data_IF_318050095834
#
_entry.id   IF_318050095834
#
_cell.length_a   1.000
_cell.length_b   1.000
_cell.length_c   1.000
_cell.angle_alpha   90.00
_cell.angle_beta   90.00
_cell.angle_gamma   90.00
#
_symmetry.space_group_name_H-M   'P 1'
#
loop_
_entity.id
_entity.type
_entity.pdbx_description
1 polymer ?
#
# COMPACT_ATOMS: atom_id res chain seq x y z
N UNK A 1 2.51 -24.72 -16.33
CA UNK A 1 1.41 -23.93 -16.27
C UNK A 1 1.09 -23.37 -17.88
N UNK A 2 0.20 -24.36 -18.43
CA UNK A 2 -0.60 -24.02 -19.97
C UNK A 2 -0.96 -22.82 -20.40
N UNK A 3 -0.83 -22.22 -21.12
CA UNK A 3 -1.22 -20.97 -22.03
C UNK A 3 -2.68 -21.23 -22.26
N UNK A 4 -3.38 -20.75 -21.24
CA UNK A 4 -5.07 -21.00 -21.57
C UNK A 4 -5.93 -19.66 -21.98
N UNK A 5 -5.43 -19.37 -23.51
CA UNK A 5 -5.77 -18.70 -24.39
C UNK A 5 -7.18 -19.58 -25.21
N UNK A 6 -8.48 -18.72 -25.20
CA UNK A 6 -8.91 -19.65 -25.97
C UNK A 6 -9.34 -18.57 -27.46
N UNK A 7 -10.02 -18.81 -28.04
CA UNK A 7 -10.25 -18.64 -29.81
C UNK A 7 -10.92 -17.41 -29.86
N UNK A 8 -11.43 -17.08 -28.73
CA UNK A 8 -12.69 -15.78 -28.92
C UNK A 8 -11.31 -14.42 -28.36
N UNK A 9 -10.65 -14.96 -27.71
CA UNK A 9 -9.58 -13.64 -27.10
C UNK A 9 -8.53 -13.31 -28.29
N UNK A 10 -8.38 -14.43 -29.15
CA UNK A 10 -7.33 -14.02 -30.02
C UNK A 10 -8.05 -13.34 -31.23
N UNK A 11 -9.42 -13.82 -31.67
CA UNK A 11 -10.36 -13.39 -32.63
C UNK A 11 -10.71 -11.49 -32.59
N UNK A 12 -10.29 -10.91 -31.52
CA UNK A 12 -10.27 -9.63 -31.03
C UNK A 12 -9.55 -8.55 -31.29
N UNK A 13 -8.34 -9.53 -32.03
CA UNK A 13 -7.01 -8.34 -32.81
C UNK A 13 -7.50 -7.97 -34.11
N UNK A 14 -7.39 -6.46 -34.29
CA UNK A 14 -7.67 -5.84 -35.23
C UNK A 14 -6.56 -6.34 -36.69
N UNK A 15 -5.35 -6.28 -36.69
CA UNK A 15 -4.08 -6.42 -36.75
C UNK A 15 -3.83 -7.89 -36.72
N UNK A 16 -4.18 -9.15 -38.12
CA UNK A 16 -4.13 -10.20 -38.94
C UNK A 16 -2.56 -10.76 -38.07
N UNK A 17 -1.34 -10.13 -38.41
CA UNK A 17 -0.15 -10.35 -37.81
C UNK A 17 -0.17 -10.64 -36.61
N UNK A 18 -0.60 -9.90 -35.75
CA UNK A 18 -0.62 -10.15 -34.30
C UNK A 18 -1.69 -10.76 -33.57
N UNK A 19 -2.36 -11.72 -34.46
CA UNK A 19 -3.66 -12.83 -33.98
C UNK A 19 -2.91 -13.94 -34.62
N UNK A 20 -2.61 -13.99 -35.59
CA UNK A 20 -1.05 -15.20 -36.19
C UNK A 20 -0.10 -15.44 -35.20
N UNK A 21 0.55 -14.58 -35.01
CA UNK A 21 1.41 -14.47 -33.80
C UNK A 21 1.14 -15.09 -32.22
N UNK A 22 0.00 -14.87 -31.78
CA UNK A 22 -0.66 -15.39 -30.97
C UNK A 22 -1.18 -16.73 -31.36
N UNK A 23 -1.31 -17.40 -32.37
CA UNK A 23 -2.19 -18.49 -32.70
C UNK A 23 -0.54 -19.48 -32.52
N UNK A 24 0.10 -19.05 -33.26
CA UNK A 24 1.49 -19.87 -33.40
C UNK A 24 1.89 -20.21 -31.89
N UNK A 25 1.85 -18.73 -30.97
CA UNK A 25 2.77 -19.13 -29.58
C UNK A 25 1.84 -20.01 -29.26
N UNK A 26 0.48 -20.08 -29.33
CA UNK A 26 -0.59 -20.83 -28.43
C UNK A 26 -0.40 -22.51 -29.10
N UNK A 27 0.00 -22.79 -30.47
CA UNK A 27 0.01 -23.93 -30.87
C UNK A 27 1.22 -24.43 -29.93
N UNK A 28 2.34 -23.49 -29.88
CA UNK A 28 3.65 -23.90 -29.36
C UNK A 28 3.80 -24.65 -27.93
N UNK A 29 2.71 -24.02 -27.28
CA UNK A 29 3.04 -24.40 -25.90
C UNK A 29 1.57 -25.11 -25.45
N UNK A 30 0.95 -26.04 -26.33
CA UNK A 30 -0.81 -26.54 -25.97
C UNK A 30 -0.40 -27.80 -25.32
N UNK A 31 0.76 -28.27 -25.19
CA UNK A 31 1.04 -29.75 -24.47
C UNK A 31 2.05 -29.16 -23.46
N UNK A 32 2.60 -27.92 -23.49
CA UNK A 32 4.10 -27.58 -22.55
C UNK A 32 3.53 -26.64 -21.23
N UNK A 33 4.11 -26.80 -20.19
CA UNK A 33 3.99 -26.18 -19.33
C UNK A 33 5.26 -24.94 -19.53
N UNK A 34 4.31 -23.30 -19.94
CA UNK A 34 4.87 -22.05 -19.56
C UNK A 34 5.62 -21.70 -18.40
N UNK A 35 6.87 -21.52 -18.94
CA UNK A 35 7.87 -20.67 -17.91
C UNK A 35 8.13 -18.96 -18.30
N UNK A 36 8.49 -18.14 -17.46
CA UNK A 36 8.88 -16.95 -17.82
C UNK A 36 9.70 -16.95 -19.40
N UNK A 37 10.96 -17.88 -19.22
CA UNK A 37 11.69 -18.19 -20.02
C UNK A 37 11.28 -18.42 -21.21
N UNK A 38 10.39 -19.32 -21.67
CA UNK A 38 9.71 -20.14 -22.27
C UNK A 38 8.43 -19.04 -23.03
N UNK A 39 7.96 -18.12 -22.24
CA UNK A 39 6.89 -17.33 -23.04
C UNK A 39 7.88 -15.80 -23.38
N UNK A 40 9.42 -15.58 -22.94
CA UNK A 40 9.66 -14.64 -23.19
C UNK A 40 10.33 -14.52 -24.60
N UNK A 41 11.33 -15.88 -24.47
CA UNK A 41 11.19 -16.92 -25.85
C UNK A 41 10.40 -16.43 -27.25
N UNK A 42 9.33 -16.84 -27.35
CA UNK A 42 8.09 -16.86 -28.08
C UNK A 42 7.71 -15.48 -28.40
N UNK A 43 7.22 -14.48 -27.41
CA UNK A 43 7.44 -13.11 -27.82
C UNK A 43 8.21 -12.47 -28.86
N UNK A 44 10.03 -12.89 -27.85
CA UNK A 44 10.58 -12.47 -28.73
C UNK A 44 10.52 -13.15 -30.10
N UNK A 45 10.67 -14.49 -30.21
CA UNK A 45 10.23 -15.26 -31.50
C UNK A 45 8.85 -14.64 -33.15
N UNK A 46 7.79 -14.36 -31.92
CA UNK A 46 7.06 -13.98 -33.38
C UNK A 46 6.32 -12.82 -32.88
N UNK A 47 5.86 -12.09 -31.86
CA UNK A 47 5.79 -10.90 -31.74
C UNK A 47 7.05 -9.59 -31.72
N UNK A 48 8.36 -9.54 -31.42
CA UNK A 48 9.27 -9.12 -31.72
C UNK A 48 9.63 -8.52 -33.35
N UNK A 49 9.08 -9.34 -34.73
CA UNK A 49 9.48 -8.98 -36.22
C UNK A 49 8.51 -7.81 -35.96
N UNK A 50 7.27 -8.02 -35.06
CA UNK A 50 5.80 -6.46 -35.54
C UNK A 50 6.52 -5.41 -34.87
N UNK A 51 7.35 -4.88 -34.14
CA UNK A 51 7.88 -4.10 -33.28
C UNK A 51 8.82 -3.16 -34.23
N UNK A 52 8.46 -2.20 -34.60
CA UNK A 52 9.87 -1.25 -35.06
C UNK A 52 11.25 -1.41 -33.80
N UNK A 53 12.36 -1.45 -35.35
CA UNK A 53 13.88 -2.35 -34.77
C UNK A 53 14.13 -1.10 -33.77
N UNK A 54 13.74 0.11 -33.90
CA UNK A 54 13.90 1.28 -32.65
C UNK A 54 13.87 0.63 -31.44
N UNK A 55 12.60 0.37 -31.25
CA UNK A 55 11.83 -0.38 -29.57
C UNK A 55 12.11 -1.74 -29.64
N UNK A 56 13.31 -2.25 -30.27
CA UNK A 56 14.04 -3.97 -29.41
C UNK A 56 14.34 -4.18 -28.34
N UNK A 57 14.70 -3.22 -28.02
CA UNK A 57 15.61 -3.03 -26.67
C UNK A 57 14.53 -2.72 -25.70
N UNK A 58 12.98 -2.69 -25.75
CA UNK A 58 12.09 -3.10 -24.75
C UNK A 58 12.31 -4.51 -24.21
N UNK A 59 11.86 -5.48 -25.47
CA UNK A 59 12.26 -6.89 -25.35
C UNK A 59 13.77 -7.51 -24.97
N UNK A 60 14.76 -6.55 -25.26
CA UNK A 60 16.12 -7.54 -25.27
C UNK A 60 17.23 -6.96 -23.91
N UNK A 61 16.41 -6.40 -23.03
CA UNK A 61 17.43 -6.00 -21.55
C UNK A 61 17.52 -6.82 -21.31
N UNK A 62 18.64 -6.46 -20.23
CA UNK A 62 19.59 -7.47 -19.89
C UNK A 62 19.21 -8.05 -17.85
N UNK A 63 17.79 -8.33 -17.90
CA UNK A 63 17.17 -8.28 -16.74
C UNK A 63 16.68 -10.01 -16.23
N UNK A 64 16.86 -10.79 -15.52
CA UNK A 64 16.28 -11.94 -15.24
C UNK A 64 15.15 -12.06 -15.25
N UNK A 65 14.82 -13.50 -15.96
CA UNK A 65 13.38 -13.59 -17.19
C UNK A 65 12.44 -13.69 -15.84
N UNK A 66 11.16 -12.83 -15.84
CA UNK A 66 10.74 -13.28 -15.10
C UNK A 66 9.20 -13.16 -15.37
N UNK A 67 7.54 -13.34 -14.55
CA UNK A 67 6.42 -12.85 -15.01
C UNK A 67 6.27 -11.29 -14.99
N UNK A 68 6.54 -10.95 -13.59
CA UNK A 68 6.59 -9.54 -13.68
C UNK A 68 7.61 -8.36 -14.85
N UNK A 69 8.60 -8.85 -15.11
CA UNK A 69 9.31 -8.81 -15.99
C UNK A 69 8.34 -8.99 -17.95
N UNK A 70 7.92 -9.64 -17.94
CA UNK A 70 6.94 -9.63 -18.99
C UNK A 70 5.89 -8.73 -18.71
N UNK A 71 5.37 -8.30 -17.56
CA UNK A 71 4.40 -7.76 -17.47
C UNK A 71 5.24 -5.97 -17.75
N UNK A 72 6.08 -5.75 -17.04
CA UNK A 72 6.76 -4.67 -17.35
C UNK A 72 7.08 -4.63 -18.86
N UNK A 73 7.38 -5.51 -19.61
CA UNK A 73 7.25 -5.30 -21.23
C UNK A 73 5.98 -4.86 -21.49
N UNK A 74 4.91 -4.91 -21.02
CA UNK A 74 3.58 -4.60 -21.60
C UNK A 74 3.13 -2.67 -21.33
N UNK A 75 4.12 -2.99 -20.68
CA UNK A 75 3.92 -1.29 -20.02
C UNK A 75 5.01 -0.65 -20.78
N UNK A 76 5.99 -1.25 -20.83
CA UNK A 76 6.59 -0.37 -21.53
C UNK A 76 6.86 -0.26 -23.09
N UNK A 77 5.61 -1.05 -23.91
CA UNK A 77 5.10 -1.11 -25.05
C UNK A 77 4.53 -0.35 -24.80
N UNK A 78 3.41 0.36 -23.87
CA UNK A 78 2.25 1.51 -23.93
C UNK A 78 3.02 2.54 -23.63
N UNK A 79 4.05 2.63 -23.41
CA UNK A 79 4.89 3.86 -23.01
C UNK A 79 5.69 4.24 -24.03
N UNK A 80 6.25 3.16 -25.11
CA UNK A 80 6.49 3.55 -26.74
C UNK A 80 5.27 4.03 -27.52
N UNK A 81 4.20 3.44 -27.45
CA UNK A 81 3.25 3.71 -28.36
C UNK A 81 2.42 5.46 -27.77
N UNK A 82 2.46 5.76 -26.75
CA UNK A 82 2.05 7.41 -26.55
C UNK A 82 3.21 8.14 -26.92
N UNK A 83 4.45 7.59 -27.79
CA UNK A 83 4.95 8.55 -28.18
C UNK A 83 5.15 8.10 -29.75
N UNK A 84 4.87 7.43 -30.43
CA UNK A 84 4.74 7.09 -31.64
C UNK A 84 2.98 7.10 -32.30
N UNK A 85 2.37 6.75 -31.27
CA UNK A 85 1.10 7.06 -31.44
C UNK A 85 0.87 5.19 -33.21
N UNK A 86 1.81 4.36 -32.81
CA UNK A 86 1.99 3.18 -33.72
C UNK A 86 0.51 2.58 -33.22
N UNK A 87 -0.51 2.09 -33.94
CA UNK A 87 -1.38 1.18 -33.71
C UNK A 87 -1.23 -0.21 -33.65
N UNK A 88 0.04 -0.78 -34.36
CA UNK A 88 0.26 -2.37 -34.52
C UNK A 88 0.74 -2.56 -32.68
N UNK A 89 1.65 -1.17 -32.70
CA UNK A 89 2.46 -1.45 -31.27
C UNK A 89 1.25 -1.90 -30.12
N UNK A 90 -0.09 -1.24 -30.25
CA UNK A 90 -1.03 -0.96 -28.88
C UNK A 90 -1.58 -2.53 -29.32
N UNK A 91 -1.46 -3.13 -30.22
CA UNK A 91 -2.12 -4.85 -30.68
C UNK A 91 -0.98 -5.84 -30.06
N UNK A 92 0.32 -5.54 -30.37
CA UNK A 92 1.81 -6.05 -29.37
C UNK A 92 1.70 -6.42 -27.80
N UNK A 93 1.07 -4.97 -27.92
CA UNK A 93 1.02 -4.80 -26.10
C UNK A 93 -0.04 -5.89 -25.60
N UNK A 94 -1.42 -5.48 -25.86
CA UNK A 94 -2.21 -6.37 -25.60
C UNK A 94 -2.21 -7.74 -25.93
N UNK A 95 -1.37 -8.03 -26.61
CA UNK A 95 -0.46 -9.63 -27.02
C UNK A 95 0.31 -10.48 -26.28
N UNK A 96 1.11 -9.23 -25.74
CA UNK A 96 1.85 -9.81 -24.10
C UNK A 96 1.25 -9.79 -23.02
N UNK A 97 0.04 -9.16 -23.10
CA UNK A 97 -0.62 -8.39 -21.93
C UNK A 97 -1.45 -10.27 -21.36
N UNK A 98 -1.69 -10.77 -23.03
CA UNK A 98 -2.66 -11.83 -22.94
C UNK A 98 -2.14 -12.94 -22.30
N UNK A 99 -0.63 -12.66 -23.00
CA UNK A 99 0.07 -14.24 -22.47
C UNK A 99 0.26 -14.16 -21.45
N UNK A 100 0.80 -12.79 -20.76
CA UNK A 100 1.24 -13.03 -19.32
C UNK A 100 -0.29 -13.40 -18.46
N UNK A 101 -1.22 -13.18 -18.34
CA UNK A 101 -2.06 -13.05 -17.16
C UNK A 101 -3.07 -14.61 -18.04
N UNK A 102 -2.91 -15.23 -19.10
CA UNK A 102 -3.55 -16.37 -19.27
C UNK A 102 -2.40 -18.03 -19.08
N UNK A 103 -1.17 -17.39 -18.19
CA UNK A 103 -0.35 -18.45 -18.11
C UNK A 103 -0.83 -19.25 -16.91
N UNK A 104 -1.83 -18.96 -16.35
CA UNK A 104 -2.59 -19.45 -15.12
C UNK A 104 -3.75 -19.71 -15.31
N UNK A 105 -4.95 -20.38 -14.11
CA UNK A 105 -6.43 -20.21 -14.39
C UNK A 105 -6.70 -20.60 -13.39
N UNK A 106 -7.37 -19.47 -12.29
CA UNK A 106 -7.82 -18.24 -12.90
C UNK A 106 -7.02 -17.12 -13.51
N UNK A 107 -7.30 -16.38 -14.49
CA UNK A 107 -6.43 -15.58 -15.28
C UNK A 107 -5.24 -14.94 -13.67
N UNK A 108 -4.05 -14.35 -14.56
CA UNK A 108 -3.06 -13.77 -13.06
C UNK A 108 -3.41 -12.42 -12.95
N UNK A 109 -4.83 -12.27 -11.80
CA UNK A 109 -4.81 -10.63 -11.49
C UNK A 109 -3.58 -10.08 -11.57
N UNK A 110 -3.60 -8.45 -11.82
CA UNK A 110 -2.49 -7.82 -11.46
C UNK A 110 -1.78 -8.03 -10.45
N UNK A 111 -1.17 -8.14 -9.99
CA UNK A 111 -0.66 -7.87 -8.70
C UNK A 111 0.39 -6.47 -9.38
N UNK A 112 0.08 -5.21 -8.93
CA UNK A 112 0.73 -3.80 -8.71
C UNK A 112 1.34 -4.64 -7.82
N UNK A 113 2.71 -3.88 -7.50
CA UNK A 113 3.09 -3.82 -5.75
C UNK A 113 2.16 -3.89 -4.97
N UNK A 114 1.69 -4.31 -4.39
CA UNK A 114 0.42 -4.94 -3.35
C UNK A 114 0.03 -4.17 -2.36
N UNK A 115 0.67 -2.42 -2.64
CA UNK A 115 0.72 -1.48 -2.01
C UNK A 115 0.82 -0.41 -2.89
N UNK A 116 0.08 0.13 -3.42
CA UNK A 116 0.18 1.74 -4.51
C UNK A 116 1.34 2.56 -3.34
N UNK A 117 1.28 3.06 -2.53
CA UNK A 117 2.66 3.82 -1.87
C UNK A 117 3.90 3.64 -2.29
N UNK A 118 3.97 2.67 -2.71
CA UNK A 118 5.07 1.77 -3.04
C UNK A 118 5.77 2.26 -4.38
N UNK A 119 4.38 1.82 -5.26
CA UNK A 119 4.33 2.62 -6.55
C UNK A 119 4.85 4.18 -6.84
N UNK A 120 3.85 5.09 -6.06
CA UNK A 120 4.00 5.95 -5.82
C UNK A 120 5.52 6.58 -5.36
N UNK A 121 6.25 6.13 -4.47
CA UNK A 121 7.79 5.91 -3.82
C UNK A 121 8.73 5.76 -4.64
N UNK A 122 8.99 4.68 -5.62
CA UNK A 122 9.42 4.48 -6.68
C UNK A 122 9.48 5.52 -7.78
N UNK A 123 8.12 6.01 -8.27
CA UNK A 123 7.88 7.34 -9.09
C UNK A 123 8.40 8.27 -8.78
N UNK A 124 8.37 8.53 -7.33
CA UNK A 124 9.03 9.87 -7.12
C UNK A 124 10.11 10.02 -7.01
N UNK A 125 10.96 8.89 -6.57
CA UNK A 125 12.34 9.06 -6.45
C UNK A 125 13.02 8.63 -7.56
N UNK A 126 12.13 7.98 -8.87
CA UNK A 126 12.79 8.09 -10.10
C UNK A 126 12.37 9.18 -10.77
N UNK A 127 11.78 10.26 -10.70
CA UNK A 127 11.75 11.43 -11.38
C UNK A 127 12.80 12.18 -10.50
N UNK A 128 13.24 12.56 -9.20
CA UNK A 128 13.71 13.09 -8.38
C UNK A 128 15.59 12.30 -8.60
N UNK A 129 15.38 11.23 -9.53
CA UNK A 129 16.96 10.16 -10.00
C UNK A 129 17.66 9.92 -8.52
N UNK A 130 17.23 9.49 -7.50
CA UNK A 130 17.36 8.92 -6.33
C UNK A 130 17.68 7.29 -6.67
N UNK A 131 18.65 6.67 -6.79
CA UNK A 131 18.86 5.32 -7.06
C UNK A 131 18.38 4.21 -6.10
N UNK A 132 17.12 4.58 -5.64
CA UNK A 132 16.44 3.74 -4.52
C UNK A 132 16.64 1.68 -5.01
N UNK A 133 16.57 1.97 -6.69
CA UNK A 133 16.46 0.24 -7.05
C UNK A 133 17.17 -0.92 -6.75
N UNK A 134 18.46 0.01 -6.59
CA UNK A 134 19.87 -0.81 -6.41
C UNK A 134 19.64 -1.53 -5.06
N UNK A 135 18.86 -0.53 -3.59
CA UNK A 135 18.79 -0.71 -2.52
C UNK A 135 17.45 -1.56 -2.59
N UNK A 136 16.80 -2.01 -3.24
CA UNK A 136 15.51 -2.82 -2.24
C UNK A 136 15.73 -3.86 -2.16
N UNK A 137 17.00 -4.44 -2.59
CA UNK A 137 17.09 -5.65 -1.62
C UNK A 137 18.07 -5.96 -1.03
N UNK A 138 17.38 -6.51 0.14
CA UNK A 138 18.96 -6.37 1.80
C UNK A 138 19.86 -7.39 1.35
N UNK A 139 19.16 -8.37 0.81
CA UNK A 139 19.65 -9.36 0.24
C UNK A 139 20.23 -10.28 -0.79
N UNK A 140 20.65 -10.73 -1.74
CA UNK A 140 20.75 -11.33 -3.18
C UNK A 140 20.63 -12.44 -2.81
N UNK A 141 20.91 -13.27 -2.30
CA UNK A 141 20.81 -14.50 -1.54
C UNK A 141 19.11 -14.75 -1.69
N UNK A 142 18.65 -14.21 -0.22
CA UNK A 142 17.77 -14.31 0.55
C UNK A 142 16.57 -13.51 -0.34
N UNK A 143 15.55 -13.68 -0.70
CA UNK A 143 14.20 -13.13 -1.24
C UNK A 143 13.72 -12.42 -0.69
N UNK A 144 14.36 -11.36 0.33
CA UNK A 144 13.35 -10.92 1.32
C UNK A 144 13.21 -9.43 0.86
N UNK A 145 11.26 -9.17 0.57
CA UNK A 145 10.63 -8.23 -0.10
C UNK A 145 10.72 -6.78 1.06
N UNK A 146 11.61 -5.82 1.16
CA UNK A 146 11.50 -5.06 2.26
C UNK A 146 9.56 -4.42 1.88
N UNK A 147 9.02 -4.33 1.00
CA UNK A 147 7.87 -3.50 0.70
C UNK A 147 6.81 -4.42 0.75
N UNK A 148 6.69 -5.94 1.14
CA UNK A 148 5.71 -6.51 1.58
C UNK A 148 5.51 -6.57 2.81
N UNK A 149 3.86 -6.05 2.46
CA UNK A 149 3.23 -5.50 3.72
C UNK A 149 2.10 -6.58 4.57
N UNK A 150 1.64 -6.89 5.67
CA UNK A 150 0.36 -7.74 5.89
C UNK A 150 -0.75 -6.91 5.20
N UNK A 151 -1.81 -8.08 4.39
CA UNK A 151 -2.76 -7.35 4.19
C UNK A 151 -3.75 -6.31 5.11
N UNK A 152 -3.49 -6.19 5.92
CA UNK A 152 -4.65 -5.50 6.90
C UNK A 152 -3.67 -4.51 7.61
N UNK A 153 -2.36 -4.23 7.58
CA UNK A 153 -1.87 -3.03 8.51
C UNK A 153 -0.32 -2.64 7.54
N UNK A 154 0.89 -2.31 8.40
CA UNK A 154 2.03 -1.72 7.88
C UNK A 154 2.76 -2.84 8.08
N UNK A 155 3.07 -3.84 8.86
CA UNK A 155 3.68 -4.88 9.46
C UNK A 155 3.90 -5.85 8.15
N UNK A 156 5.33 -6.29 8.63
CA UNK A 156 5.69 -7.56 7.29
C UNK A 156 4.67 -8.37 8.18
N UNK A 157 4.48 -9.43 6.93
CA UNK A 157 3.67 -10.31 6.97
C UNK A 157 4.67 -11.76 7.36
N UNK A 158 3.95 -13.32 8.15
CA UNK A 158 4.94 -14.17 8.46
C UNK A 158 5.08 -14.62 7.22
N UNK A 159 6.76 -15.64 6.85
CA UNK A 159 7.21 -16.27 5.72
C UNK A 159 6.37 -17.05 5.42
N UNK A 160 5.92 -16.86 4.09
CA UNK A 160 5.03 -17.67 3.31
C UNK A 160 2.95 -17.17 3.79
N UNK A 161 3.27 -15.89 4.17
CA UNK A 161 1.38 -15.62 4.76
C UNK A 161 1.58 -14.40 4.22
N UNK A 162 0.11 -13.86 3.98
CA UNK A 162 -0.86 -12.52 3.48
C UNK A 162 -0.26 -11.48 4.77
N UNK A 163 -1.01 -12.16 5.99
CA UNK A 163 -0.73 -11.76 7.64
C UNK A 163 0.72 -11.75 8.34
N UNK A 164 0.53 -10.31 9.13
CA UNK A 164 1.77 -10.39 10.22
C UNK A 164 1.36 -11.23 11.72
N UNK A 165 2.59 -11.49 12.79
CA UNK A 165 1.91 -11.64 13.71
C UNK A 165 0.68 -11.57 14.56
N UNK A 166 0.65 -10.17 14.31
CA UNK A 166 -0.56 -9.61 15.15
C UNK A 166 -2.01 -9.76 14.26
N UNK A 167 -2.36 -9.72 13.06
CA UNK A 167 -3.09 -10.42 12.45
C UNK A 167 -3.37 -11.53 12.02
N UNK A 168 -2.64 -12.48 12.20
CA UNK A 168 -2.65 -13.97 12.20
C UNK A 168 -3.64 -14.69 13.04
N UNK A 169 -4.92 -14.85 12.70
CA UNK A 169 -5.84 -16.10 13.50
C UNK A 169 -5.00 -17.23 14.45
N UNK A 170 -4.28 -17.77 13.71
CA UNK A 170 -3.61 -19.11 14.15
C UNK A 170 -2.15 -18.96 14.56
N UNK A 171 -1.73 -18.47 14.60
CA UNK A 171 0.10 -18.02 14.68
C UNK A 171 0.37 -18.21 16.30
N UNK A 172 1.23 -19.03 16.70
CA UNK A 172 1.51 -19.06 18.13
C UNK A 172 2.23 -17.77 18.87
N UNK A 173 1.54 -16.36 18.70
CA UNK A 173 1.91 -15.40 19.40
C UNK A 173 1.52 -15.32 20.78
N UNK A 174 2.63 -15.93 21.90
CA UNK A 174 2.62 -15.84 23.21
C UNK A 174 2.60 -16.98 23.80
N UNK A 175 3.12 -17.35 24.86
CA UNK A 175 3.07 -18.50 26.14
C UNK A 175 1.45 -18.62 26.27
N UNK A 176 2.13 -20.24 27.04
CA UNK A 176 0.88 -21.13 27.08
C UNK A 176 -0.35 -20.04 28.08
N UNK A 177 -1.22 -20.17 27.15
CA UNK A 177 -2.51 -19.04 27.77
C UNK A 177 -2.98 -18.08 27.24
N UNK A 178 -2.35 -17.83 25.27
CA UNK A 178 -2.69 -17.14 24.36
C UNK A 178 -4.29 -17.17 24.36
N UNK A 179 -5.16 -15.81 24.01
CA UNK A 179 -6.21 -16.32 23.95
C UNK A 179 -6.80 -16.27 22.41
N UNK A 180 -7.17 -17.29 22.21
CA UNK A 180 -7.45 -17.57 20.49
C UNK A 180 -8.77 -16.43 20.25
N UNK A 181 -9.48 -16.39 20.96
CA UNK A 181 -10.69 -15.38 20.85
C UNK A 181 -9.89 -14.21 20.47
N UNK A 182 -8.94 -13.28 21.32
CA UNK A 182 -8.19 -12.12 21.51
C UNK A 182 -7.92 -12.07 19.84
N UNK A 183 -6.58 -12.60 19.06
CA UNK A 183 -6.24 -13.00 18.17
C UNK A 183 -7.46 -13.34 16.45
N UNK A 184 -8.82 -14.07 16.91
CA UNK A 184 -9.80 -13.96 15.77
C UNK A 184 -10.39 -12.36 16.34
N UNK A 185 -10.42 -12.01 17.24
CA UNK A 185 -11.49 -10.62 17.26
C UNK A 185 -10.11 -9.46 16.89
N UNK A 186 -8.83 -9.41 16.62
CA UNK A 186 -7.87 -9.16 16.23
C UNK A 186 -8.14 -8.68 14.83
N UNK A 187 -7.93 -9.80 14.28
CA UNK A 187 -8.27 -10.26 12.54
C UNK A 187 -9.51 -9.61 11.98
N UNK A 188 -10.40 -10.15 12.65
CA UNK A 188 -11.88 -9.39 12.53
C UNK A 188 -11.85 -7.93 12.60
N UNK A 189 -11.42 -7.23 13.39
CA UNK A 189 -11.97 -5.90 13.23
C UNK A 189 -10.76 -5.24 12.36
N UNK A 190 -9.53 -5.97 11.86
CA UNK A 190 -8.78 -5.14 10.56
C UNK A 190 -9.41 -5.95 9.37
N UNK A 191 -10.03 -6.72 9.49
CA UNK A 191 -11.04 -7.07 8.10
C UNK A 191 -12.14 -5.98 8.10
N UNK A 192 -12.59 -5.59 9.26
CA UNK A 192 -13.83 -4.65 9.11
C UNK A 192 -13.44 -3.07 8.63
N UNK A 193 -11.94 -3.13 8.86
CA UNK A 193 -11.25 -2.19 9.23
C UNK A 193 -10.49 -1.10 7.79
N UNK A 194 -10.22 -2.55 7.14
CA UNK A 194 -9.61 -2.75 5.66
C UNK A 194 -10.26 -1.55 4.55
N UNK A 195 -11.34 -0.92 4.59
CA UNK A 195 -11.59 -0.41 3.72
C UNK A 195 -11.36 1.01 3.72
N UNK A 196 -11.43 1.85 5.22
CA UNK A 196 -11.39 2.76 6.12
C UNK A 196 -9.20 2.60 6.13
N UNK A 197 -9.10 2.21 6.52
CA UNK A 197 -7.49 2.20 6.20
C UNK A 197 -7.15 2.24 4.84
N UNK A 198 -7.74 1.67 3.93
CA UNK A 198 -7.07 1.69 2.23
C UNK A 198 -7.47 2.94 1.83
N UNK A 199 -8.80 3.56 2.51
CA UNK A 199 -9.05 5.05 2.00
C UNK A 199 -8.06 6.15 2.77
N UNK A 200 -7.63 6.17 4.30
CA UNK A 200 -6.45 6.87 5.11
C UNK A 200 -5.25 7.03 4.44
N UNK A 201 -4.81 5.97 3.88
CA UNK A 201 -3.39 5.62 2.86
C UNK A 201 -3.51 5.69 2.01
N UNK A 202 -4.57 6.30 1.14
CA UNK A 202 -4.77 6.38 -0.35
C UNK A 202 -4.99 8.10 -0.12
N UNK A 203 -5.95 8.59 1.29
CA UNK A 203 -6.06 10.14 1.28
C UNK A 203 -4.58 11.02 1.66
N UNK A 204 -3.25 10.19 2.60
CA UNK A 204 -2.36 11.14 2.24
C UNK A 204 -1.63 10.42 1.15
N UNK A 205 -1.50 9.48 0.64
CA UNK A 205 -1.04 9.45 -0.21
C UNK A 205 -1.35 10.69 -1.69
N UNK A 206 -2.64 10.57 -1.97
CA UNK A 206 -2.72 12.00 -2.90
C UNK A 206 -2.47 13.44 -2.82
N UNK A 207 -2.82 13.71 -1.15
CA UNK A 207 -2.29 15.17 -0.81
C UNK A 207 -0.79 14.57 -1.33
N UNK A 208 0.64 14.52 -0.50
CA UNK A 208 1.63 14.17 -0.89
C UNK A 208 2.15 13.71 -2.49
N UNK A 209 1.56 13.51 -3.11
CA UNK A 209 1.71 13.10 -4.62
C UNK A 209 1.49 14.12 -5.44
N UNK A 210 0.08 15.37 -4.92
CA UNK A 210 -0.47 16.85 -5.52
C UNK A 210 0.95 17.52 -5.22
N UNK A 211 1.43 17.37 -3.76
CA UNK A 211 2.40 18.59 -3.32
C UNK A 211 3.42 18.25 -4.21
N UNK A 212 3.65 17.13 -4.09
CA UNK A 212 4.86 16.72 -4.97
C UNK A 212 5.40 17.09 -6.13
N UNK A 213 4.24 17.37 -7.12
CA UNK A 213 3.73 17.90 -8.49
C UNK A 213 3.72 19.37 -8.53
N UNK A 214 2.91 19.80 -7.61
CA UNK A 214 2.73 20.87 -7.21
C UNK A 214 3.89 21.82 -6.80
N UNK A 215 4.78 21.52 -6.24
CA UNK A 215 5.78 21.44 -5.77
C UNK A 215 7.54 21.19 -6.31
N UNK A 216 6.87 21.48 -7.82
CA UNK A 216 7.74 21.14 -9.09
C UNK A 216 8.63 20.15 -8.80
N UNK A 217 8.05 18.91 -7.90
CA UNK A 217 9.31 17.74 -8.48
C UNK A 217 10.26 17.40 -7.33
N UNK A 218 9.98 18.72 -5.91
CA UNK A 218 10.56 18.63 -4.94
C UNK A 218 10.80 17.58 -3.68
N UNK A 219 12.10 17.11 -3.19
CA UNK A 219 11.74 15.94 -2.31
C UNK A 219 11.30 16.06 -0.60
N UNK A 220 10.16 16.99 -0.28
CA UNK A 220 9.70 17.73 0.66
C UNK A 220 8.66 16.63 1.24
N UNK A 221 8.47 15.49 0.46
CA UNK A 221 7.17 14.81 0.44
C UNK A 221 7.75 13.65 1.43
N UNK A 222 9.17 12.87 0.84
CA UNK A 222 10.17 11.72 1.08
C UNK A 222 10.75 12.28 2.21
N UNK A 223 11.60 10.89 2.99
CA UNK A 223 11.89 11.21 4.22
C UNK A 223 12.97 11.58 4.20
N UNK A 224 13.38 13.34 5.13
CA UNK A 224 14.89 13.76 4.37
C UNK A 224 15.51 13.10 5.36
N UNK A 225 16.85 13.68 5.27
CA UNK A 225 18.03 13.64 5.73
C UNK A 225 18.56 13.67 6.88
N UNK A 226 17.72 15.13 7.30
CA UNK A 226 17.92 16.17 8.36
C UNK A 226 16.70 16.49 8.92
N UNK A 227 16.29 16.99 9.80
CA UNK A 227 15.07 17.73 10.51
C UNK A 227 14.09 16.44 10.34
N UNK A 228 14.23 14.84 10.88
CA UNK A 228 13.45 14.11 10.89
C UNK A 228 12.51 14.14 11.75
N UNK A 229 12.57 14.81 12.79
CA UNK A 229 11.88 15.14 14.20
C UNK A 229 10.65 15.88 13.01
N UNK A 230 10.76 17.07 12.89
CA UNK A 230 10.06 18.09 12.53
C UNK A 230 9.46 17.73 11.21
N UNK A 231 9.76 16.68 10.32
CA UNK A 231 9.06 16.18 9.16
C UNK A 231 8.05 15.32 10.11
N UNK A 232 8.61 14.50 10.37
CA UNK A 232 7.65 13.26 11.44
C UNK A 232 6.47 14.13 11.91
N UNK A 233 6.81 15.23 12.72
CA UNK A 233 5.54 15.81 13.34
C UNK A 233 4.85 16.37 12.45
N UNK A 234 4.95 16.84 11.26
CA UNK A 234 3.79 17.92 10.62
C UNK A 234 3.80 16.10 9.64
N UNK A 235 4.30 15.29 9.14
CA UNK A 235 4.22 14.66 8.10
C UNK A 235 3.16 13.64 8.60
N UNK A 236 3.12 12.67 10.06
CA UNK A 236 2.69 11.78 10.32
C UNK A 236 2.92 11.97 11.80
N UNK A 237 1.65 12.88 12.05
CA UNK A 237 1.30 13.65 13.21
C UNK A 237 0.56 12.43 14.50
N UNK A 238 0.23 11.05 13.97
CA UNK A 238 -0.38 10.02 14.87
C UNK A 238 1.13 9.03 15.16
N UNK A 239 2.00 8.86 14.47
CA UNK A 239 3.31 8.12 14.76
C UNK A 239 3.77 9.27 15.82
N UNK A 240 3.91 10.42 15.31
CA UNK A 240 4.30 11.74 16.23
C UNK A 240 3.91 11.34 17.68
N UNK A 241 2.67 11.31 17.75
CA UNK A 241 1.92 11.05 18.93
C UNK A 241 2.14 9.63 19.47
N UNK A 242 2.37 8.49 19.00
CA UNK A 242 2.50 7.55 19.45
C UNK A 242 4.39 7.21 20.18
N UNK A 243 4.92 8.11 19.35
CA UNK A 243 5.92 8.16 20.40
C UNK A 243 6.28 8.65 21.84
N UNK A 244 5.37 9.56 22.45
CA UNK A 244 5.19 10.16 24.04
C UNK A 244 6.17 10.37 23.86
N UNK A 245 6.84 10.25 25.24
CA UNK A 245 7.84 10.58 25.63
C UNK A 245 9.21 10.01 25.08
N UNK A 246 9.19 8.97 24.21
CA UNK A 246 10.40 8.91 23.03
C UNK A 246 10.84 10.40 22.31
N UNK A 247 9.63 11.29 22.41
CA UNK A 247 9.62 12.71 21.27
C UNK A 247 11.02 12.86 21.83
N UNK A 248 11.45 13.19 23.19
CA UNK A 248 12.39 13.67 23.71
C UNK A 248 13.83 13.73 23.33
N UNK A 249 14.12 12.42 22.97
CA UNK A 249 15.30 11.98 22.51
C UNK A 249 15.00 11.64 21.34
N UNK A 250 13.65 11.75 20.10
CA UNK A 250 13.65 11.42 18.63
C UNK A 250 14.48 12.50 18.28
N UNK A 251 15.44 12.35 17.20
CA UNK A 251 16.76 13.19 16.84
C UNK A 251 17.45 12.73 15.33
N UNK A 252 17.88 13.23 14.59
CA UNK A 252 18.53 12.64 12.77
C UNK A 252 19.28 11.43 13.51
N UNK A 253 20.14 11.21 14.26
CA UNK A 253 20.93 9.92 14.50
C UNK A 253 20.21 8.82 14.90
N UNK A 254 18.94 8.96 15.99
CA UNK A 254 18.22 7.88 16.50
C UNK A 254 16.92 7.99 15.82
N UNK A 255 16.57 8.81 14.65
CA UNK A 255 15.24 8.54 13.93
C UNK A 255 14.72 7.31 13.68
N UNK A 256 15.44 6.87 12.61
CA UNK A 256 15.68 5.65 12.08
C UNK A 256 15.12 4.33 13.14
N UNK A 257 16.05 4.04 13.65
CA UNK A 257 16.02 3.29 15.14
C UNK A 257 14.88 3.61 15.78
N UNK A 258 14.45 4.82 16.31
CA UNK A 258 13.39 4.57 17.37
C UNK A 258 11.79 4.69 16.23
N UNK A 259 11.85 4.78 14.89
CA UNK A 259 10.63 4.74 14.51
C UNK A 259 10.41 2.99 14.30
N UNK A 260 11.78 2.22 13.81
CA UNK A 260 12.00 1.42 13.53
C UNK A 260 11.41 0.31 14.83
N UNK A 261 11.98 0.35 16.26
CA UNK A 261 11.38 -0.12 17.43
C UNK A 261 9.97 0.15 17.26
N UNK A 262 9.59 1.37 17.22
CA UNK A 262 8.07 1.45 17.45
C UNK A 262 7.20 0.56 16.62
N UNK A 263 7.57 0.41 15.33
CA UNK A 263 6.65 0.23 14.00
C UNK A 263 7.17 -1.21 13.52
N UNK A 264 8.55 -1.68 13.78
CA UNK A 264 9.27 -3.15 12.86
C UNK A 264 10.15 -3.38 14.38
N UNK A 265 9.67 -3.92 15.67
CA UNK A 265 9.80 -4.56 16.54
C UNK A 265 10.20 -5.69 15.88
N UNK A 266 11.07 -6.79 16.32
CA UNK A 266 11.76 -8.18 15.99
C UNK A 266 10.73 -8.73 17.57
N UNK A 267 10.68 -8.40 18.80
CA UNK A 267 10.22 -8.72 20.08
C UNK A 267 9.04 -9.28 19.98
N UNK A 268 8.74 -10.80 20.53
CA UNK A 268 7.55 -11.97 20.69
C UNK A 268 7.77 -12.21 19.26
N UNK A 269 8.65 -12.62 18.49
CA UNK A 269 7.58 -13.17 16.80
C UNK A 269 8.59 -14.34 17.01
N UNK A 270 8.50 -15.33 16.08
CA UNK A 270 8.89 -16.89 16.11
C UNK A 270 9.94 -16.18 15.15
N UNK A 271 10.95 -17.52 15.34
CA UNK A 271 12.56 -17.05 15.21
C UNK A 271 12.64 -16.89 13.48
N UNK A 272 11.94 -17.67 12.65
CA UNK A 272 12.17 -17.43 11.31
C UNK A 272 11.49 -15.79 10.87
N UNK A 273 10.49 -15.39 11.30
CA UNK A 273 10.23 -13.60 11.25
C UNK A 273 10.73 -12.94 11.72
N UNK A 274 11.24 -12.98 13.37
CA UNK A 274 12.67 -11.96 13.79
C UNK A 274 13.68 -12.35 13.21
N UNK A 275 14.83 -12.99 12.55
CA UNK A 275 15.12 -13.07 11.62
C UNK A 275 14.94 -11.94 10.31
N UNK A 276 13.68 -12.23 9.59
CA UNK A 276 13.70 -11.11 8.56
C UNK A 276 13.19 -9.50 9.26
N UNK A 277 12.94 -9.52 10.11
CA UNK A 277 12.18 -8.23 11.01
C UNK A 277 13.91 -7.24 11.21
N UNK A 278 14.93 -8.33 11.63
CA UNK A 278 16.16 -7.36 11.89
C UNK A 278 16.93 -6.97 10.74
N UNK A 279 16.80 -8.20 9.52
CA UNK A 279 17.62 -7.76 8.63
C UNK A 279 16.88 -6.63 7.44
N UNK A 280 15.76 -6.76 7.28
CA UNK A 280 14.85 -5.60 6.74
C UNK A 280 15.13 -4.12 7.73
N UNK A 281 15.33 -4.44 9.27
CA UNK A 281 15.36 -3.16 9.94
C UNK A 281 17.10 -2.62 9.88
N UNK A 282 18.05 -3.16 9.64
CA UNK A 282 19.45 -3.49 9.39
C UNK A 282 19.73 -2.58 8.34
N UNK A 283 18.73 -2.88 7.15
CA UNK A 283 18.42 -2.54 5.72
C UNK A 283 18.16 -1.42 5.17
N UNK A 284 17.14 -0.99 6.72
CA UNK A 284 16.51 0.29 6.55
C UNK A 284 17.05 1.05 7.33
N UNK A 285 18.04 1.00 8.15
CA UNK A 285 19.10 1.72 8.91
C UNK A 285 20.27 2.04 7.90
N UNK A 286 20.75 1.27 6.67
CA UNK A 286 21.64 1.36 5.89
C UNK A 286 20.95 2.25 4.63
N UNK A 287 19.70 2.38 4.27
CA UNK A 287 18.94 2.90 3.63
C UNK A 287 17.33 3.79 4.27
N UNK A 288 17.71 5.05 5.04
CA UNK A 288 16.58 5.42 5.94
C UNK A 288 15.18 5.96 4.69
N UNK A 289 15.42 6.25 3.90
CA UNK A 289 14.80 6.64 2.87
C UNK A 289 13.64 5.07 2.45
N UNK A 290 14.00 4.37 2.08
CA UNK A 290 13.20 3.07 1.91
C UNK A 290 11.63 2.93 3.23
N UNK A 291 12.10 3.41 4.56
CA UNK A 291 10.91 3.21 5.39
C UNK A 291 9.76 4.19 5.20
N UNK A 292 9.88 5.01 4.09
CA UNK A 292 8.84 6.10 3.67
C UNK A 292 7.57 5.57 3.49
N UNK A 293 7.17 4.22 2.76
CA UNK A 293 5.94 3.30 2.37
C UNK A 293 5.26 2.65 3.66
N UNK A 294 6.47 2.04 4.69
CA UNK A 294 5.85 1.80 6.14
C UNK A 294 5.15 2.93 6.67
N UNK A 295 5.93 4.00 6.95
CA UNK A 295 5.69 5.35 7.65
C UNK A 295 3.90 6.03 7.05
N UNK A 296 3.98 5.91 6.10
CA UNK A 296 2.79 5.87 5.28
C UNK A 296 1.61 5.11 5.42
N UNK A 297 1.56 3.81 5.78
CA UNK A 297 0.69 2.91 6.32
C UNK A 297 0.76 2.68 7.54
N UNK A 298 1.72 2.92 8.44
CA UNK A 298 1.50 3.00 9.54
C UNK A 298 0.58 4.40 10.02
N UNK A 299 0.76 5.80 9.72
CA UNK A 299 -0.49 6.57 9.77
C UNK A 299 -1.20 6.72 9.52
N UNK A 300 -1.95 5.69 8.18
CA UNK A 300 -2.66 5.58 7.73
C UNK A 300 -3.97 4.49 8.63
N UNK A 301 -3.11 3.25 8.87
CA UNK A 301 -3.78 2.11 10.36
C UNK A 301 -4.28 3.65 11.25
N UNK A 302 -3.40 4.06 11.77
CA UNK A 302 -3.60 4.81 13.47
C UNK A 302 -4.70 6.01 12.67
N UNK A 303 -4.61 6.54 11.58
CA UNK A 303 -5.79 8.01 11.43
C UNK A 303 -7.00 6.54 11.07
N UNK A 304 -7.13 5.93 10.68
CA UNK A 304 -8.28 4.66 10.68
C UNK A 304 -9.16 4.27 12.06
N UNK A 305 -7.91 3.67 12.76
CA UNK A 305 -7.97 3.68 14.29
C UNK A 305 -8.97 4.85 15.46
N UNK A 306 -8.27 5.67 14.75
CA UNK A 306 -9.08 6.85 15.35
C UNK A 306 -10.26 7.35 15.19
N UNK A 307 -10.36 7.14 13.69
CA UNK A 307 -12.47 7.93 13.28
C UNK A 307 -13.21 6.45 13.84
N UNK A 308 -12.51 5.48 13.50
CA UNK A 308 -13.66 4.57 14.07
C UNK A 308 -13.59 4.24 15.32
N UNK A 309 -12.67 4.76 16.27
CA UNK A 309 -12.93 4.72 17.95
C UNK A 309 -14.10 6.11 18.35
N UNK A 310 -13.89 7.27 17.24
CA UNK A 310 -14.62 8.46 17.29
C UNK A 310 -15.67 8.08 17.22
N UNK A 311 -16.43 6.96 16.51
CA UNK A 311 -17.69 6.58 15.90
C UNK A 311 -18.13 5.06 16.80
N UNK A 312 -17.17 4.87 17.84
CA UNK A 312 -17.67 3.94 18.66
C UNK A 312 -18.80 4.81 20.03
N UNK A 313 -19.77 4.17 20.40
CA UNK A 313 -20.97 4.69 21.31
C UNK A 313 -21.74 5.88 20.87
N UNK A 314 -22.02 5.31 20.09
CA UNK A 314 -23.29 6.17 19.48
C UNK A 314 -23.78 7.83 19.07
N UNK A 315 -22.49 8.32 18.86
CA UNK A 315 -22.55 9.56 18.21
C UNK A 315 -22.36 9.60 16.74
N UNK A 316 -23.09 8.77 16.57
CA UNK A 316 -23.86 8.67 15.06
C UNK A 316 -24.76 10.10 15.11
N UNK A 317 -24.64 10.94 14.48
CA UNK A 317 -25.52 11.94 14.45
C UNK A 317 -27.01 10.97 13.51
N UNK A 318 -28.32 10.86 14.52
CA UNK A 318 -29.23 10.84 14.27
C UNK A 318 -29.33 8.95 15.30
N UNK A 319 -28.56 8.65 15.59
CA UNK A 319 -28.57 7.51 17.11
C UNK A 319 -28.91 7.38 18.04
N UNK A 320 -29.47 8.27 18.30
CA UNK A 320 -30.39 8.91 19.92
C UNK A 320 -31.71 8.77 19.73
N UNK A 321 -32.45 7.73 20.85
CA UNK A 321 -34.17 7.63 21.13
C UNK A 321 -34.37 9.38 20.75
N UNK A 322 -35.79 9.42 19.81
CA UNK A 322 -36.05 10.71 19.63
C UNK A 322 -36.32 11.09 20.66
N UNK A 323 -35.74 12.90 21.16
CA UNK A 323 -35.96 13.73 22.13
C UNK A 323 -38.09 14.02 22.04
N UNK A 324 -38.87 13.93 22.85
CA UNK A 324 -39.89 13.88 22.82
C UNK A 324 -39.89 15.22 22.44
N UNK A 325 -40.08 16.20 21.28
CA UNK A 325 -40.95 17.95 21.04
C UNK A 325 -41.96 18.28 22.02
N UNK A 326 -41.31 19.30 22.75
CA UNK A 326 -42.16 19.71 23.94
C UNK A 326 -41.87 21.08 22.75
N UNK A 327 -43.02 21.37 22.22
CA UNK A 327 -43.82 21.82 21.81
C UNK A 327 -45.07 22.93 22.95
N UNK A 328 -43.65 23.74 22.83
CA UNK A 328 -43.49 25.23 23.68
C UNK A 328 -43.88 26.39 23.00
N UNK A 329 -44.25 27.53 22.66
CA UNK A 329 -44.96 28.24 21.56
C UNK A 329 -44.40 29.48 21.64
N UNK A 330 -44.42 29.81 20.23
CA UNK A 330 -43.78 31.24 20.30
C UNK A 330 -43.89 32.65 20.92
N UNK A 331 -43.05 33.14 21.63
CA UNK A 331 -43.56 34.53 21.93
C UNK A 331 -42.14 35.82 22.15
N UNK A 332 -42.22 36.33 20.89
CA UNK A 332 -41.43 37.45 20.80
C UNK A 332 -40.34 37.65 21.64
N UNK A 333 -39.20 37.87 20.87
CA UNK A 333 -38.21 39.35 21.70
C UNK A 333 -39.00 40.90 21.44
N UNK A 334 -38.55 41.59 22.23
CA UNK A 334 -37.05 42.13 22.36
C UNK A 334 -36.52 42.73 23.76
N UNK A 335 -35.33 43.37 23.83
CA UNK A 335 -34.99 44.39 24.89
C UNK A 335 -34.28 43.83 26.10
N UNK A 336 -32.93 44.07 26.28
CA UNK A 336 -31.34 44.73 26.68
C UNK A 336 -32.27 45.65 28.05
N UNK A 337 -31.88 45.17 29.44
CA UNK A 337 -30.52 45.55 29.45
C UNK A 337 -30.20 45.36 31.23
N UNK A 338 -29.12 45.64 31.87
CA UNK A 338 -29.26 45.37 33.51
C UNK A 338 -28.81 44.40 33.95
N UNK A 339 -27.66 43.80 34.21
CA UNK A 339 -26.84 43.29 36.06
C UNK A 339 -27.22 44.69 36.73
N UNK A 340 -26.96 44.60 38.01
CA UNK A 340 -26.33 43.26 39.05
C UNK A 340 -27.77 43.68 40.59
N UNK A 341 -27.47 42.76 41.34
CA UNK A 341 -28.00 43.01 42.54
C UNK A 341 -28.65 41.85 44.12
N UNK A 342 -28.04 42.45 44.83
CA UNK A 342 -28.06 41.02 46.23
C UNK A 342 -29.20 40.39 46.75
N UNK A 343 -28.20 39.34 46.94
CA UNK A 343 -28.15 38.67 48.66
C UNK A 343 -29.63 38.59 49.03
N UNK A 344 -29.98 37.73 50.07
CA UNK A 344 -30.83 37.16 50.91
C UNK A 344 -31.71 36.10 50.80
N UNK A 345 -32.35 34.97 51.64
CA UNK A 345 -31.39 34.21 52.12
C UNK A 345 -32.60 33.23 53.26
N UNK A 346 -31.75 32.49 54.02
CA UNK A 346 -32.43 32.02 54.97
C UNK A 346 -33.23 30.61 54.85
N UNK A 347 -33.22 29.39 55.58
CA UNK A 347 -34.24 28.68 56.36
C UNK A 347 -34.84 27.42 55.20
N UNK A 348 -34.17 26.22 55.69
CA UNK A 348 -34.73 25.08 56.35
C UNK A 348 -36.05 24.86 56.14
N UNK A 349 -36.63 23.59 55.56
CA UNK A 349 -37.09 22.79 56.75
C UNK A 349 -37.46 21.29 56.34
N UNK A 350 -36.46 20.13 56.60
CA UNK A 350 -37.14 19.05 57.24
C UNK A 350 -38.02 18.34 56.05
N UNK A 351 -38.11 17.33 55.69
CA UNK A 351 -38.18 15.99 56.86
C UNK A 351 -38.10 14.62 56.41
N UNK A 352 -37.39 13.94 57.07
CA UNK A 352 -37.14 12.33 56.62
C UNK A 352 -36.84 11.45 55.01
#
# INVERSE_FOLDING_TARGET
MPLYLDDEFIETFVYEEVAVALWAIHLHVEDVAVTPTLALRLIRQYLQPLIPPEHWHVLNQKQPVTWNRIWMISSELASVLGRSNDPLLFEVQLAVELIHSHTTLPPREYTFATVIEVTYFLSMCGQLKIPVQSQIRPDREQRIDLFNFCSLCWRQPLPGRKLCAHHAPSTPLMAEGADKRAAAARYKSGVRQKEQFDKAVNRILTKEVTEFHEGLFTPVVLLPEQGIAAWVAERRPLLWQLLGVRQQEFNDDNAVGVLLDLLHSPDGLPAKAQQIYRLINQHLHKHPLLIWPMLIRAEGWHRCREEVRGQWGGKRSGAGRPVPQVIAQQATSPCTDQQPGAARGCADHKFQ
#
